data_IF_177726625658
#
_entry.id   IF_177726625658
#
_cell.length_a   1.000
_cell.length_b   1.000
_cell.length_c   1.000
_cell.angle_alpha   90.00
_cell.angle_beta   90.00
_cell.angle_gamma   90.00
#
_symmetry.space_group_name_H-M   'P 1'
#
loop_
_entity.id
_entity.type
_entity.pdbx_description
1 polymer ?
#
# COMPACT_ATOMS: atom_id res chain seq x y z
N UNK A 1 4.11 17.94 27.01
CA UNK A 1 3.04 16.89 27.15
C UNK A 1 1.78 18.03 27.21
N UNK A 2 1.70 18.64 28.30
CA UNK A 2 0.26 18.97 28.95
C UNK A 2 -0.10 20.58 27.27
N UNK A 3 0.94 21.37 27.19
CA UNK A 3 0.68 22.05 26.26
C UNK A 3 0.49 21.74 24.68
N UNK A 4 1.34 20.26 24.39
CA UNK A 4 0.65 19.57 22.94
C UNK A 4 -0.48 19.05 23.05
N UNK A 5 -1.18 18.61 24.35
CA UNK A 5 -2.48 17.81 24.23
C UNK A 5 -3.15 19.49 24.21
N UNK A 6 -3.30 20.34 25.10
CA UNK A 6 -4.22 21.10 25.07
C UNK A 6 -4.48 21.87 23.65
N UNK A 7 -3.03 22.51 22.61
CA UNK A 7 -2.91 22.71 21.27
C UNK A 7 -3.78 21.90 20.54
N UNK A 8 -3.37 20.74 20.51
CA UNK A 8 -4.10 19.35 19.34
C UNK A 8 -5.44 19.02 19.89
N UNK A 9 -5.82 18.95 21.02
CA UNK A 9 -7.33 18.25 21.14
C UNK A 9 -7.97 20.07 21.17
N UNK A 10 -7.64 21.10 21.54
CA UNK A 10 -8.37 22.31 20.85
C UNK A 10 -8.43 22.32 19.36
N UNK A 11 -7.57 21.91 18.61
CA UNK A 11 -7.84 21.83 17.02
C UNK A 11 -8.94 21.01 16.89
N UNK A 12 -8.87 20.21 16.75
CA UNK A 12 -9.78 18.97 16.70
C UNK A 12 -11.69 19.22 17.50
N UNK A 13 -11.54 20.02 18.32
CA UNK A 13 -12.52 20.78 19.32
C UNK A 13 -13.03 21.78 17.78
N UNK A 14 -12.63 22.57 17.61
CA UNK A 14 -12.69 24.12 17.05
C UNK A 14 -11.64 24.71 16.14
N UNK A 15 -12.25 23.66 14.85
CA UNK A 15 -11.33 23.67 13.43
C UNK A 15 -11.65 25.45 13.51
N UNK A 16 -10.54 25.82 12.60
CA UNK A 16 -10.71 27.15 12.30
C UNK A 16 -9.97 26.92 10.57
N UNK A 17 -11.01 27.29 9.67
CA UNK A 17 -11.03 27.15 8.41
C UNK A 17 -10.17 28.12 7.89
N UNK A 18 -9.20 28.96 8.83
CA UNK A 18 -8.89 30.33 7.70
C UNK A 18 -7.89 30.16 7.06
N UNK A 19 -7.52 31.13 5.81
CA UNK A 19 -6.94 31.10 4.66
C UNK A 19 -7.08 30.20 3.99
N UNK A 20 -8.70 29.51 3.88
CA UNK A 20 -9.25 28.50 2.90
C UNK A 20 -8.70 28.51 1.54
N UNK A 21 -8.85 29.84 1.18
CA UNK A 21 -8.48 29.76 -0.28
C UNK A 21 -6.91 30.01 -0.87
N UNK A 22 -5.81 30.44 0.47
CA UNK A 22 -4.83 30.67 0.02
C UNK A 22 -4.12 28.95 0.14
N UNK A 23 -4.67 28.19 0.75
CA UNK A 23 -4.67 26.56 1.18
C UNK A 23 -4.81 25.69 -0.17
N UNK A 24 -6.02 26.32 -0.42
CA UNK A 24 -7.06 25.57 -1.75
C UNK A 24 -5.79 25.91 -3.01
N UNK A 25 -4.79 27.45 -3.05
CA UNK A 25 -4.49 27.59 -4.59
C UNK A 25 -2.75 26.67 -3.72
N UNK A 26 -2.30 26.57 -2.89
CA UNK A 26 -1.37 25.68 -2.72
C UNK A 26 -1.81 23.77 -2.76
N UNK A 27 -2.67 23.78 -2.50
CA UNK A 27 -3.02 21.96 -2.80
C UNK A 27 -2.86 21.97 -4.38
N UNK A 28 -3.76 23.11 -5.05
CA UNK A 28 -4.17 22.89 -6.41
C UNK A 28 -2.58 23.21 -6.91
N UNK A 29 -1.86 23.79 -6.56
CA UNK A 29 0.09 24.19 -7.30
C UNK A 29 0.36 22.71 -6.92
N UNK A 30 0.18 21.82 -5.88
CA UNK A 30 0.38 20.38 -5.73
C UNK A 30 0.20 18.93 -6.19
N UNK A 31 -1.16 19.74 -7.05
CA UNK A 31 -1.31 18.95 -7.76
C UNK A 31 -1.04 19.50 -9.47
N UNK A 32 -0.85 20.58 -9.73
CA UNK A 32 0.05 20.74 -10.97
C UNK A 32 1.20 20.46 -10.54
N UNK A 33 2.07 19.89 -9.74
CA UNK A 33 3.54 19.83 -9.51
C UNK A 33 3.47 18.21 -10.01
N UNK A 34 2.38 17.57 -9.22
CA UNK A 34 2.46 16.10 -9.12
C UNK A 34 2.13 15.46 -10.69
N UNK A 35 1.66 16.21 -11.33
CA UNK A 35 0.92 16.16 -12.91
C UNK A 35 1.79 16.38 -13.86
N UNK A 36 3.15 17.43 -13.07
CA UNK A 36 4.27 17.35 -13.99
C UNK A 36 5.24 16.57 -14.51
N UNK A 37 5.11 15.81 -12.56
CA UNK A 37 5.60 14.73 -12.40
C UNK A 37 5.16 13.66 -13.09
N UNK A 38 6.21 12.55 -14.40
CA UNK A 38 6.21 11.79 -14.82
C UNK A 38 5.36 10.50 -14.73
N UNK A 39 5.65 10.43 -13.45
CA UNK A 39 4.92 9.00 -12.67
C UNK A 39 3.64 9.22 -12.04
N UNK A 40 3.37 10.58 -12.21
CA UNK A 40 2.07 11.21 -11.11
C UNK A 40 0.58 10.46 -11.96
N UNK A 41 0.66 11.36 -12.99
CA UNK A 41 -0.52 10.44 -14.08
C UNK A 41 -0.77 9.77 -14.31
N UNK A 42 0.53 8.83 -14.58
CA UNK A 42 0.69 7.28 -14.84
C UNK A 42 -0.32 6.36 -13.77
N UNK A 43 0.63 6.87 -12.68
CA UNK A 43 -0.18 6.03 -11.24
C UNK A 43 -1.79 6.37 -11.41
N UNK A 44 -1.92 7.53 -11.39
CA UNK A 44 -3.48 7.68 -11.11
C UNK A 44 -4.29 6.76 -12.18
N UNK A 45 -3.68 6.74 -13.53
CA UNK A 45 -4.73 6.08 -14.85
C UNK A 45 -4.47 4.24 -13.88
N UNK A 46 -3.49 3.57 -13.65
CA UNK A 46 -3.19 2.90 -13.14
C UNK A 46 -3.87 2.20 -12.11
N UNK A 47 -4.40 3.15 -10.76
CA UNK A 47 -4.76 2.93 -9.63
C UNK A 47 -6.40 2.95 -10.38
N UNK A 48 -6.83 3.73 -10.98
CA UNK A 48 -8.25 4.15 -12.13
C UNK A 48 -8.46 3.18 -12.43
N UNK A 49 -7.56 2.79 -13.36
CA UNK A 49 -8.19 0.73 -13.84
C UNK A 49 -8.07 0.04 -13.13
N UNK A 50 -7.17 0.04 -12.29
CA UNK A 50 -7.10 -1.27 -11.15
C UNK A 50 -8.02 -1.80 -10.54
N UNK A 51 -8.43 -0.33 -9.81
CA UNK A 51 -9.34 -0.58 -8.41
C UNK A 51 -10.95 -0.34 -9.28
N UNK A 52 -11.22 0.18 -10.24
CA UNK A 52 -12.56 0.45 -10.79
C UNK A 52 -13.49 -0.60 -9.97
N UNK A 53 -14.30 -0.30 -9.98
CA UNK A 53 -15.40 0.62 -9.00
C UNK A 53 -14.85 1.17 -7.74
N UNK A 54 -14.06 0.63 -7.05
CA UNK A 54 -13.58 0.54 -5.71
C UNK A 54 -12.82 2.43 -5.36
N UNK A 55 -13.43 3.22 -4.37
CA UNK A 55 -12.59 4.30 -4.03
C UNK A 55 -11.35 4.48 -4.14
N UNK A 56 -10.43 3.25 -4.02
CA UNK A 56 -9.39 3.43 -4.33
C UNK A 56 -8.85 3.87 -5.92
N UNK A 57 -9.93 4.01 -6.48
CA UNK A 57 -9.68 4.25 -8.20
C UNK A 57 -9.09 5.88 -8.17
N UNK A 58 -9.45 6.44 -6.77
CA UNK A 58 -9.44 8.26 -7.28
C UNK A 58 -7.96 8.28 -6.09
N UNK A 59 -7.18 9.39 -6.76
CA UNK A 59 -5.88 10.05 -6.07
C UNK A 59 -6.16 10.48 -5.01
N UNK A 60 -5.97 10.53 -3.93
CA UNK A 60 -5.90 11.01 -2.71
C UNK A 60 -5.65 12.92 -2.81
N UNK A 61 -4.94 12.97 -3.09
CA UNK A 61 -5.20 14.26 -4.09
C UNK A 61 -6.00 15.20 -4.70
N UNK A 62 -6.97 14.78 -5.16
CA UNK A 62 -8.48 14.68 -5.92
C UNK A 62 -7.89 15.14 -7.19
N UNK A 63 -9.31 15.29 -8.05
CA UNK A 63 -8.97 16.15 -9.15
C UNK A 63 -8.93 17.64 -9.30
N UNK A 64 -8.44 18.35 -10.44
CA UNK A 64 -8.36 19.34 -10.64
C UNK A 64 -9.74 20.03 -10.94
N UNK A 65 -10.89 19.70 -10.98
CA UNK A 65 -12.10 20.03 -11.06
C UNK A 65 -12.69 20.22 -9.51
N UNK A 66 -12.49 18.72 -8.88
CA UNK A 66 -12.56 19.40 -7.70
C UNK A 66 -11.92 20.07 -6.69
N UNK A 67 -10.77 20.19 -6.92
CA UNK A 67 -9.87 21.21 -6.57
C UNK A 67 -10.14 23.14 -6.90
N UNK A 68 -10.89 23.22 -7.92
CA UNK A 68 -11.18 24.79 -8.20
C UNK A 68 -12.38 25.13 -7.72
N UNK A 69 -13.62 24.31 -7.05
CA UNK A 69 -14.69 24.80 -6.49
C UNK A 69 -15.11 24.33 -5.24
N UNK A 70 -14.19 24.03 -4.31
CA UNK A 70 -14.77 23.02 -2.89
C UNK A 70 -15.48 24.45 -2.27
N UNK A 71 -16.62 23.75 -1.59
CA UNK A 71 -17.17 24.77 -0.84
C UNK A 71 -16.87 24.52 1.01
N UNK A 72 -16.77 25.69 1.65
CA UNK A 72 -16.15 25.70 3.51
C UNK A 72 -17.66 25.04 3.74
N UNK A 73 -18.56 24.98 3.49
CA UNK A 73 -19.68 24.37 4.09
C UNK A 73 -19.59 23.22 4.03
N UNK A 74 -19.35 22.61 2.73
CA UNK A 74 -19.10 20.85 2.62
C UNK A 74 -18.04 20.16 3.34
N UNK A 75 -16.91 21.12 3.49
CA UNK A 75 -15.33 21.03 4.36
C UNK A 75 -15.82 21.05 5.90
N UNK A 76 -16.89 21.90 6.28
CA UNK A 76 -17.13 21.62 7.59
C UNK A 76 -18.34 20.51 8.27
N UNK A 77 -19.06 20.43 7.31
CA UNK A 77 -20.12 19.14 7.05
C UNK A 77 -19.32 17.79 7.01
N UNK A 78 -18.15 17.39 6.31
CA UNK A 78 -17.13 16.50 6.17
C UNK A 78 -16.66 16.52 7.70
N UNK A 79 -15.75 17.82 8.43
CA UNK A 79 -15.55 17.84 9.42
C UNK A 79 -16.09 17.37 10.63
N UNK A 80 -17.76 18.12 10.68
CA UNK A 80 -18.51 17.79 11.80
C UNK A 80 -18.98 16.23 11.55
N UNK A 81 -19.16 14.88 10.66
CA UNK A 81 -19.67 14.12 10.52
C UNK A 81 -18.60 13.12 10.57
N UNK A 82 -17.11 13.19 10.52
CA UNK A 82 -16.00 12.02 10.26
C UNK A 82 -15.08 12.26 11.84
N UNK A 83 -14.85 13.53 12.08
CA UNK A 83 -14.05 13.72 13.63
C UNK A 83 -14.75 14.15 14.54
N UNK A 84 -15.18 12.71 14.90
CA UNK A 84 -15.85 12.50 15.98
C UNK A 84 -15.15 11.34 16.87
N UNK A 85 -15.19 10.99 18.24
CA UNK A 85 -14.56 10.42 18.99
C UNK A 85 -14.53 8.76 18.82
N UNK A 86 -14.96 8.17 18.21
CA UNK A 86 -15.86 6.96 18.13
C UNK A 86 -14.82 6.72 16.46
N UNK A 87 -14.29 7.76 15.87
CA UNK A 87 -13.69 7.56 14.57
C UNK A 87 -12.12 8.03 14.51
N UNK A 88 -11.86 8.27 15.51
CA UNK A 88 -10.46 8.54 16.02
C UNK A 88 -9.52 8.13 17.11
N UNK A 89 -8.56 7.56 16.70
CA UNK A 89 -7.31 6.80 17.32
C UNK A 89 -6.16 8.07 18.14
N UNK A 90 -5.31 8.01 18.86
CA UNK A 90 -4.68 8.86 19.37
C UNK A 90 -3.66 7.78 19.66
N UNK A 91 -2.53 7.71 18.75
CA UNK A 91 -1.20 6.81 19.51
C UNK A 91 -0.28 7.78 19.46
N UNK A 92 0.60 7.27 20.52
CA UNK A 92 1.74 7.99 21.30
C UNK A 92 2.99 7.20 21.10
N UNK A 93 3.99 7.46 20.66
CA UNK A 93 5.68 6.42 20.71
C UNK A 93 6.18 7.58 20.88
N UNK A 94 7.01 6.93 22.00
CA UNK A 94 8.30 8.11 22.76
C UNK A 94 8.82 7.45 24.28
N UNK A 95 9.58 8.18 24.57
CA UNK A 95 10.06 8.56 25.91
C UNK A 95 9.35 9.25 27.10
N UNK A 96 7.99 8.59 27.44
CA UNK A 96 7.39 8.92 28.50
C UNK A 96 7.11 7.98 29.33
N UNK A 97 6.54 8.48 30.38
CA UNK A 97 5.95 7.27 31.54
C UNK A 97 3.76 8.14 31.14
N UNK A 98 3.89 6.56 31.08
CA UNK A 98 2.57 6.47 30.22
C UNK A 98 1.32 6.79 32.06
N UNK A 99 1.45 6.42 32.93
CA UNK A 99 0.43 7.45 34.17
C UNK A 99 0.73 8.37 34.29
N UNK A 100 2.14 8.70 34.16
CA UNK A 100 2.03 10.82 34.23
C UNK A 100 1.02 11.42 33.25
N UNK A 101 1.07 10.45 31.69
CA UNK A 101 0.21 11.19 30.20
C UNK A 101 -0.95 10.99 30.20
N UNK A 102 -1.40 9.61 30.69
CA UNK A 102 -2.87 9.45 30.45
C UNK A 102 -3.64 10.15 30.93
N UNK A 103 -3.69 10.70 32.21
CA UNK A 103 -4.71 12.10 32.82
C UNK A 103 -4.61 13.31 32.26
N UNK A 104 -3.55 13.49 31.73
CA UNK A 104 -3.44 14.73 30.64
C UNK A 104 -4.28 14.55 29.55
N UNK A 105 -4.27 13.72 29.03
CA UNK A 105 -4.94 12.99 27.42
C UNK A 105 -6.16 13.15 27.84
N UNK A 106 -7.05 12.64 29.04
CA UNK A 106 -8.18 12.29 29.20
C UNK A 106 -9.12 13.59 29.52
N UNK A 107 -8.43 14.41 30.35
CA UNK A 107 -8.53 15.60 30.46
C UNK A 107 -8.79 16.59 29.34
N UNK A 108 -7.77 16.41 28.07
CA UNK A 108 -7.97 17.07 26.92
C UNK A 108 -8.92 16.33 25.94
N UNK A 109 -8.35 15.48 25.70
CA UNK A 109 -8.96 14.63 24.16
C UNK A 109 -10.55 13.60 24.51
N UNK A 110 -10.88 13.87 26.18
CA UNK A 110 -12.52 13.40 26.00
C UNK A 110 -13.29 14.72 26.09
N UNK A 111 -13.03 15.85 25.87
CA UNK A 111 -13.43 16.77 25.48
C UNK A 111 -13.98 17.15 23.23
N UNK A 112 -13.52 15.97 22.54
CA UNK A 112 -13.94 15.49 21.61
C UNK A 112 -15.34 15.47 21.41
N UNK A 113 -15.81 15.38 20.43
CA UNK A 113 -17.35 15.44 20.05
C UNK A 113 -17.71 13.87 20.17
N UNK A 114 -18.96 13.46 21.15
CA UNK A 114 -19.15 11.87 20.81
C UNK A 114 -19.86 11.97 19.21
N UNK A 115 -19.93 11.00 18.67
CA UNK A 115 -20.52 10.46 17.43
C UNK A 115 -20.23 9.44 16.83
N UNK A 116 -20.64 8.52 16.26
CA UNK A 116 -20.72 7.45 15.47
C UNK A 116 -20.11 7.42 14.36
N UNK A 117 -19.16 6.37 13.77
CA UNK A 117 -18.33 6.63 12.99
C UNK A 117 -19.57 6.72 11.68
N UNK A 118 -19.00 7.01 10.59
CA UNK A 118 -20.02 7.14 9.55
C UNK A 118 -19.80 5.48 8.57
N UNK A 119 -21.23 4.88 8.76
CA UNK A 119 -20.59 3.43 8.08
C UNK A 119 -20.64 3.69 6.17
N UNK A 120 -19.95 2.49 5.67
CA UNK A 120 -19.84 2.44 4.45
C UNK A 120 -19.75 1.19 4.01
N UNK A 121 -20.20 0.76 2.44
CA UNK A 121 -20.00 -0.55 2.20
C UNK A 121 -18.61 -0.17 1.44
N UNK A 122 -18.07 -1.74 2.01
CA UNK A 122 -17.18 -2.48 0.58
C UNK A 122 -17.47 -2.48 -0.49
N UNK A 123 -16.43 -1.86 -1.20
CA UNK A 123 -17.04 -2.04 -2.63
C UNK A 123 -16.08 -3.23 -3.41
N UNK A 124 -16.19 -4.09 -3.50
CA UNK A 124 -16.28 -5.36 -4.15
C UNK A 124 -15.55 -5.16 -5.48
N UNK A 125 -14.07 -6.09 -5.28
CA UNK A 125 -13.32 -5.29 -7.33
C UNK A 125 -13.81 -6.71 -7.76
N UNK A 126 -14.24 -6.50 -8.51
CA UNK A 126 -14.62 -7.46 -10.02
C UNK A 126 -13.68 -8.24 -10.43
N UNK A 127 -12.94 -9.46 -10.61
CA UNK A 127 -11.51 -10.23 -10.70
C UNK A 127 -11.59 -9.61 -12.49
N UNK A 128 -10.15 -9.28 -12.37
CA UNK A 128 -9.97 -9.53 -14.30
C UNK A 128 -10.31 -10.40 -14.95
N UNK A 129 -10.78 -10.55 -16.35
CA UNK A 129 -11.26 -11.57 -17.17
C UNK A 129 -10.46 -12.16 -17.84
N UNK A 130 -9.37 -13.09 -18.21
CA UNK A 130 -8.54 -13.38 -18.54
C UNK A 130 -7.45 -12.05 -18.30
N UNK A 131 -6.72 -11.95 -19.50
CA UNK A 131 -5.55 -10.93 -19.74
C UNK A 131 -6.42 -10.08 -20.36
N UNK A 132 -6.51 -8.60 -19.79
CA UNK A 132 -6.66 -7.61 -19.80
C UNK A 132 -5.51 -6.53 -20.19
N UNK A 133 -5.93 -5.57 -21.42
CA UNK A 133 -4.83 -4.85 -21.94
C UNK A 133 -4.84 -3.55 -21.16
N UNK A 134 -3.83 -2.76 -21.27
CA UNK A 134 -3.75 -1.40 -20.56
C UNK A 134 -2.32 -0.79 -21.45
N UNK A 135 -2.28 0.03 -22.31
CA UNK A 135 -1.30 1.09 -22.74
C UNK A 135 -1.38 2.07 -22.29
N UNK A 136 -0.09 2.49 -21.46
CA UNK A 136 -0.02 4.25 -21.39
C UNK A 136 1.52 4.57 -21.67
N UNK A 137 1.09 6.09 -21.70
CA UNK A 137 1.72 6.98 -22.56
C UNK A 137 3.30 7.51 -21.13
N UNK A 138 4.15 6.86 -21.50
CA UNK A 138 5.44 7.46 -20.61
C UNK A 138 6.30 8.35 -21.87
N UNK A 139 6.59 9.45 -20.88
CA UNK A 139 7.29 10.25 -21.92
C UNK A 139 9.03 9.43 -22.41
N UNK A 140 9.48 8.46 -21.72
CA UNK A 140 10.70 8.18 -21.66
C UNK A 140 11.02 7.41 -22.96
N UNK A 141 11.72 8.20 -24.29
CA UNK A 141 11.66 7.35 -25.53
C UNK A 141 12.58 6.22 -25.61
N UNK A 142 12.33 5.17 -26.36
CA UNK A 142 13.02 3.88 -26.25
C UNK A 142 12.86 2.83 -25.18
N UNK A 143 11.97 3.38 -24.36
CA UNK A 143 13.10 2.66 -23.26
C UNK A 143 11.57 2.33 -22.81
N UNK A 144 10.92 0.74 -23.30
CA UNK A 144 9.54 -0.32 -22.66
C UNK A 144 9.78 -0.78 -21.56
N UNK A 145 8.57 -0.57 -21.13
CA UNK A 145 7.76 -1.09 -19.56
C UNK A 145 6.81 -1.89 -19.86
N UNK A 146 6.83 -2.27 -18.61
CA UNK A 146 5.64 -3.41 -19.07
C UNK A 146 5.07 -4.31 -17.17
N UNK A 147 4.10 -4.49 -17.00
CA UNK A 147 3.68 -4.42 -15.76
C UNK A 147 2.22 -5.61 -16.15
N UNK A 148 2.48 -6.14 -15.05
CA UNK A 148 1.20 -7.12 -14.63
C UNK A 148 0.38 -6.94 -13.54
N UNK A 149 -0.79 -6.76 -13.27
CA UNK A 149 -1.56 -6.43 -12.09
C UNK A 149 -2.74 -7.66 -12.01
N UNK A 150 -1.68 -8.45 -10.60
CA UNK A 150 -3.11 -9.46 -10.24
C UNK A 150 -3.82 -8.81 -8.80
N UNK A 151 -4.97 -9.18 -8.62
CA UNK A 151 -5.55 -8.90 -7.64
C UNK A 151 -5.07 -9.32 -6.26
N UNK A 152 -4.90 -8.45 -5.61
CA UNK A 152 -4.30 -8.49 -4.15
C UNK A 152 -5.48 -8.40 -3.00
N UNK A 153 -4.46 -8.93 -1.97
CA UNK A 153 -5.53 -9.20 -1.00
C UNK A 153 -5.59 -8.25 0.31
N UNK A 154 -6.72 -7.65 1.18
CA UNK A 154 -6.62 -6.62 2.01
C UNK A 154 -5.19 -7.28 3.38
N UNK A 155 -5.21 -6.29 3.79
CA UNK A 155 -4.03 -5.98 4.87
C UNK A 155 -4.26 -7.34 5.85
N UNK A 156 -5.71 -7.94 6.38
CA UNK A 156 -6.52 -8.45 7.55
C UNK A 156 -5.94 -9.90 6.76
N UNK A 157 -6.24 -9.98 5.80
CA UNK A 157 -5.93 -11.02 5.11
C UNK A 157 -5.04 -12.07 5.74
N UNK A 158 -5.68 -13.77 6.02
CA UNK A 158 -4.67 -14.62 6.25
C UNK A 158 -3.74 -14.95 5.12
N UNK A 159 -3.48 -14.99 4.17
CA UNK A 159 -2.57 -15.25 3.38
C UNK A 159 -1.50 -14.28 3.05
N UNK A 160 -1.29 -13.13 3.63
CA UNK A 160 -0.71 -11.80 3.60
C UNK A 160 0.70 -12.43 3.90
N UNK A 161 1.20 -13.05 4.70
CA UNK A 161 2.27 -13.56 5.63
C UNK A 161 2.96 -14.65 3.90
N UNK A 162 2.35 -15.22 3.76
CA UNK A 162 2.63 -16.57 2.66
C UNK A 162 2.80 -15.50 1.11
N UNK A 163 1.86 -14.82 0.79
CA UNK A 163 2.30 -14.03 -0.11
C UNK A 163 3.01 -13.04 -0.46
N UNK A 164 3.65 -11.87 0.74
CA UNK A 164 4.68 -11.67 0.61
C UNK A 164 6.35 -12.19 0.27
N UNK A 165 6.05 -13.43 1.06
CA UNK A 165 7.24 -14.75 0.82
C UNK A 165 7.18 -15.22 -0.79
N UNK A 166 5.89 -15.05 -1.27
CA UNK A 166 5.79 -15.34 -2.20
C UNK A 166 6.96 -14.23 -3.61
N UNK A 167 6.04 -13.26 -2.99
CA UNK A 167 6.61 -12.12 -3.61
C UNK A 167 8.06 -11.68 -3.54
N UNK A 168 8.45 -12.24 -2.19
CA UNK A 168 10.36 -11.85 -2.18
C UNK A 168 11.14 -13.07 -3.08
N UNK A 169 10.63 -14.01 -3.22
CA UNK A 169 11.06 -15.03 -4.46
C UNK A 169 11.33 -14.78 -5.90
N UNK A 170 10.20 -13.68 -5.75
CA UNK A 170 10.39 -13.43 -7.32
C UNK A 170 11.47 -12.38 -7.38
N UNK A 171 11.72 -10.97 -5.99
CA UNK A 171 12.34 -10.13 -6.34
C UNK A 171 12.52 -9.24 -4.78
N UNK A 172 13.47 -9.28 -4.57
CA UNK A 172 13.91 -8.74 -2.95
C UNK A 172 14.91 -7.90 -2.66
N UNK A 173 14.81 -6.89 -1.53
CA UNK A 173 16.26 -5.96 -1.44
C UNK A 173 17.84 -6.73 -1.56
N UNK A 174 17.70 -8.14 -1.22
CA UNK A 174 18.93 -8.36 -1.62
C UNK A 174 19.50 -8.77 -3.10
N UNK A 175 18.51 -8.62 -3.68
CA UNK A 175 18.71 -9.06 -5.30
C UNK A 175 18.91 -10.35 -5.51
N UNK A 176 18.34 -11.05 -4.73
CA UNK A 176 17.95 -12.83 -5.06
C UNK A 176 17.11 -13.58 -4.97
N UNK A 177 16.43 -12.99 -5.58
CA UNK A 177 15.02 -13.61 -6.20
C UNK A 177 14.95 -13.98 -7.91
N UNK A 178 13.97 -14.67 -8.42
CA UNK A 178 14.06 -15.00 -9.15
C UNK A 178 14.22 -13.62 -10.59
N UNK A 179 13.45 -13.33 -10.24
CA UNK A 179 13.56 -11.53 -11.03
C UNK A 179 14.88 -10.86 -11.53
N UNK A 180 15.40 -10.85 -9.85
CA UNK A 180 16.60 -10.12 -9.60
C UNK A 180 17.71 -10.80 -10.66
N UNK A 181 17.91 -12.13 -10.50
CA UNK A 181 18.79 -13.04 -11.42
C UNK A 181 18.43 -12.63 -12.54
N UNK A 182 17.11 -12.48 -13.61
CA UNK A 182 17.20 -12.35 -14.64
C UNK A 182 17.77 -10.67 -15.22
N UNK A 183 17.94 -10.15 -14.22
CA UNK A 183 18.38 -8.23 -14.11
C UNK A 183 20.29 -8.71 -14.34
N UNK A 184 20.83 -9.41 -13.53
CA UNK A 184 22.15 -9.97 -13.34
C UNK A 184 22.45 -10.76 -14.83
N UNK A 185 21.44 -11.91 -15.11
CA UNK A 185 22.02 -12.86 -16.18
C UNK A 185 21.88 -11.86 -18.04
N UNK A 186 21.42 -10.56 -17.56
CA UNK A 186 21.07 -8.97 -18.76
C UNK A 186 19.88 -9.98 -19.60
N UNK A 187 19.01 -10.54 -18.83
CA UNK A 187 17.56 -11.08 -20.01
C UNK A 187 16.54 -10.34 -19.92
N UNK A 188 16.98 -8.96 -19.08
CA UNK A 188 15.68 -7.63 -18.47
C UNK A 188 16.53 -7.09 -18.06
N UNK A 189 16.40 -5.88 -18.14
CA UNK A 189 16.78 -4.39 -17.51
C UNK A 189 16.41 -4.37 -16.28
N UNK A 190 15.65 -3.89 -15.92
CA UNK A 190 14.83 -3.81 -14.37
C UNK A 190 13.61 -4.44 -13.96
N UNK A 191 13.21 -5.01 -12.91
CA UNK A 191 12.29 -5.88 -12.41
C UNK A 191 12.19 -5.35 -11.24
N UNK A 192 10.69 -5.75 -10.96
CA UNK A 192 10.13 -5.14 -9.32
C UNK A 192 8.83 -6.27 -9.07
N UNK A 193 8.67 -7.11 -7.83
CA UNK A 193 7.52 -7.37 -7.61
C UNK A 193 7.05 -6.76 -6.32
N UNK A 194 6.13 -6.52 -6.01
CA UNK A 194 5.18 -5.94 -4.63
C UNK A 194 3.72 -6.48 -4.62
N UNK A 195 4.14 -6.59 -3.18
CA UNK A 195 2.33 -6.57 -3.03
C UNK A 195 2.25 -5.78 -1.69
N UNK A 196 0.82 -5.36 -2.17
CA UNK A 196 0.70 -3.85 -1.65
C UNK A 196 -0.53 -3.61 -1.19
N UNK A 197 -0.90 -4.14 0.04
CA UNK A 197 -2.02 -4.32 0.79
C UNK A 197 -2.77 -3.04 1.69
N UNK A 198 -3.56 -2.79 1.44
CA UNK A 198 -4.45 -1.73 2.00
C UNK A 198 -5.72 -2.29 2.46
N UNK A 199 -6.39 -1.53 3.56
CA UNK A 199 -7.51 -1.66 4.54
C UNK A 199 -8.25 -2.73 3.68
N UNK A 200 -8.87 -2.53 2.24
CA UNK A 200 -10.41 -3.13 2.46
C UNK A 200 -9.94 -3.66 0.56
N UNK A 201 -8.46 -3.83 0.04
CA UNK A 201 -8.13 -4.07 -0.92
C UNK A 201 -6.57 -4.45 -0.72
N UNK A 202 -6.10 -5.23 -2.02
CA UNK A 202 -4.44 -5.08 -2.08
C UNK A 202 -4.02 -5.13 -4.13
N UNK A 203 -2.77 -4.65 -3.96
CA UNK A 203 -1.98 -4.79 -5.69
C UNK A 203 -0.95 -5.71 -5.20
N UNK A 204 -0.93 -6.95 -6.39
CA UNK A 204 -0.31 -7.86 -6.79
C UNK A 204 0.33 -7.50 -7.56
N UNK A 205 1.78 -7.42 -7.98
CA UNK A 205 2.28 -6.85 -9.50
C UNK A 205 3.45 -7.06 -9.77
N UNK A 206 4.26 -7.19 -10.84
CA UNK A 206 5.15 -7.60 -11.65
C UNK A 206 5.35 -6.36 -12.68
N UNK A 207 6.35 -5.83 -12.53
CA UNK A 207 7.07 -5.15 -13.44
C UNK A 207 8.20 -5.38 -14.01
N UNK A 208 8.69 -5.24 -15.34
CA UNK A 208 10.00 -4.97 -16.02
C UNK A 208 10.26 -3.97 -16.60
N UNK A 209 11.33 -3.92 -17.14
CA UNK A 209 11.97 -3.09 -18.08
C UNK A 209 12.83 -4.17 -19.35
N UNK A 210 11.91 -4.36 -19.94
CA UNK A 210 12.37 -5.24 -21.15
C UNK A 210 14.11 -4.47 -21.43
N UNK A 211 14.36 -5.63 -22.60
CA UNK A 211 15.86 -4.87 -23.40
C UNK A 211 15.47 -3.85 -24.12
N UNK A 212 16.25 -3.01 -24.59
CA UNK A 212 15.97 -1.89 -25.46
C UNK A 212 15.72 -2.55 -26.71
N UNK A 213 16.37 -3.41 -27.48
CA UNK A 213 16.43 -3.88 -28.79
C UNK A 213 16.16 -5.15 -28.74
N UNK A 214 15.29 -5.63 -29.33
CA UNK A 214 15.02 -7.13 -30.22
C UNK A 214 14.25 -7.76 -28.96
N UNK A 215 14.00 -7.22 -27.90
CA UNK A 215 13.39 -7.68 -27.25
C UNK A 215 11.51 -7.19 -26.68
N UNK A 216 10.36 -8.22 -27.43
CA UNK A 216 9.05 -8.03 -27.27
C UNK A 216 8.60 -7.32 -25.85
N UNK A 217 7.09 -7.44 -26.19
CA UNK A 217 6.65 -7.09 -24.62
C UNK A 217 6.60 -8.49 -24.23
N UNK A 218 5.79 -9.77 -25.07
CA UNK A 218 5.61 -10.67 -25.12
C UNK A 218 6.84 -12.15 -25.03
N UNK A 219 7.92 -11.65 -25.64
CA UNK A 219 8.93 -12.16 -25.11
C UNK A 219 9.23 -11.73 -23.54
N UNK A 220 9.24 -11.07 -22.86
CA UNK A 220 9.65 -10.12 -21.52
C UNK A 220 8.63 -10.60 -20.54
N UNK A 221 7.73 -10.91 -21.27
CA UNK A 221 5.88 -11.70 -20.30
C UNK A 221 6.16 -13.20 -20.37
N UNK A 222 6.75 -13.80 -21.05
CA UNK A 222 6.91 -15.32 -21.10
C UNK A 222 8.41 -15.70 -19.98
N UNK A 223 9.17 -14.69 -20.03
CA UNK A 223 10.65 -14.32 -18.62
C UNK A 223 9.40 -14.46 -17.59
N UNK A 224 8.98 -13.56 -17.38
CA UNK A 224 8.32 -13.40 -16.09
C UNK A 224 6.97 -14.37 -15.46
N UNK A 225 6.61 -15.13 -16.41
CA UNK A 225 5.95 -15.75 -16.25
C UNK A 225 6.68 -17.45 -15.92
N UNK A 226 7.76 -17.70 -16.63
CA UNK A 226 8.82 -18.66 -16.39
C UNK A 226 9.03 -18.44 -15.09
N UNK A 227 9.74 -17.48 -14.24
CA UNK A 227 9.44 -17.42 -13.10
C UNK A 227 8.78 -17.29 -11.99
N UNK A 228 7.95 -17.15 -12.14
CA UNK A 228 6.12 -16.77 -11.22
C UNK A 228 6.16 -18.12 -11.51
N UNK A 229 5.68 -19.21 -12.17
CA UNK A 229 5.94 -20.65 -12.69
C UNK A 229 6.86 -21.40 -11.47
N UNK A 230 7.89 -21.33 -11.54
CA UNK A 230 9.07 -21.85 -10.38
C UNK A 230 8.52 -21.55 -9.03
N UNK A 231 7.88 -20.43 -8.82
CA UNK A 231 7.46 -20.63 -7.26
C UNK A 231 5.91 -21.07 -7.49
N UNK A 232 4.93 -21.37 -8.02
CA UNK A 232 3.66 -22.07 -8.33
C UNK A 232 3.86 -23.44 -8.26
N UNK A 233 5.19 -23.73 -8.71
CA UNK A 233 5.62 -25.49 -8.89
C UNK A 233 6.40 -26.19 -7.82
N UNK A 234 7.25 -24.97 -6.50
CA UNK A 234 7.87 -25.30 -5.57
C UNK A 234 9.30 -25.38 -5.95
N UNK A 235 9.59 -25.00 -7.54
CA UNK A 235 11.18 -25.12 -7.63
C UNK A 235 12.08 -23.88 -7.07
N UNK A 236 12.20 -24.14 -5.56
CA UNK A 236 13.13 -22.99 -5.06
C UNK A 236 13.52 -23.58 -3.98
N UNK A 237 14.86 -23.59 -3.41
CA UNK A 237 15.63 -24.69 -2.61
C UNK A 237 15.06 -23.75 -0.97
N UNK A 238 15.58 -25.00 -0.17
CA UNK A 238 14.79 -24.61 1.68
C UNK A 238 15.77 -23.94 1.71
N UNK A 239 17.13 -23.47 1.46
CA UNK A 239 17.84 -22.08 1.91
C UNK A 239 16.87 -21.12 1.56
N UNK A 240 16.56 -20.66 0.41
CA UNK A 240 16.05 -19.68 -0.32
C UNK A 240 14.95 -19.30 0.90
N UNK A 241 14.21 -20.56 0.95
CA UNK A 241 13.08 -20.13 1.74
C UNK A 241 12.67 -19.67 2.96
N UNK A 242 14.36 -20.37 3.61
CA UNK A 242 14.37 -19.98 5.23
C UNK A 242 14.80 -18.74 4.91
N UNK A 243 15.97 -18.18 4.25
CA UNK A 243 16.60 -17.04 4.36
C UNK A 243 15.56 -16.00 4.26
N UNK A 244 14.57 -15.72 2.85
CA UNK A 244 13.17 -15.04 2.84
C UNK A 244 12.50 -14.49 4.59
N UNK A 245 11.98 -15.92 5.07
CA UNK A 245 11.34 -16.50 6.50
C UNK A 245 12.40 -15.59 7.68
N UNK A 246 13.83 -15.48 7.46
CA UNK A 246 14.41 -14.93 8.32
C UNK A 246 14.38 -13.60 8.24
N UNK A 247 14.82 -13.31 6.81
CA UNK A 247 14.59 -11.25 6.48
C UNK A 247 13.39 -10.78 7.11
N UNK A 248 12.48 -11.42 6.57
CA UNK A 248 10.93 -11.24 6.82
C UNK A 248 10.98 -11.01 8.83
N UNK A 249 11.55 -11.34 9.20
CA UNK A 249 11.19 -11.54 11.09
C UNK A 249 12.53 -10.69 11.39
N UNK A 250 13.43 -10.25 10.64
CA UNK A 250 14.55 -9.39 10.72
C UNK A 250 13.67 -7.64 10.45
N UNK A 251 12.99 -7.82 9.49
CA UNK A 251 12.19 -6.36 8.79
C UNK A 251 11.12 -5.81 10.10
N UNK A 252 10.32 -7.30 10.84
CA UNK A 252 9.81 -7.06 11.81
C UNK A 252 10.32 -6.21 12.59
N UNK A 253 11.37 -7.11 13.41
CA UNK A 253 11.89 -6.75 14.48
C UNK A 253 12.50 -5.29 14.30
N UNK A 254 13.57 -4.86 12.94
CA UNK A 254 14.03 -3.28 12.89
C UNK A 254 12.98 -2.09 12.84
N UNK A 255 11.38 -3.09 12.39
CA UNK A 255 10.77 -1.97 12.64
C UNK A 255 10.14 -1.28 14.10
N UNK A 256 10.43 -2.26 14.85
CA UNK A 256 10.22 -1.94 16.02
C UNK A 256 11.01 -1.43 17.22
N UNK A 257 11.97 -1.22 16.75
CA UNK A 257 13.59 -0.27 17.23
C UNK A 257 13.23 1.35 16.79
N UNK A 258 12.41 1.66 15.49
CA UNK A 258 12.37 3.22 15.20
C UNK A 258 10.94 3.27 16.13
N UNK A 259 10.99 4.83 16.78
CA UNK A 259 9.19 5.32 17.46
C UNK A 259 8.49 6.03 16.18
N UNK A 260 9.45 6.23 15.01
CA UNK A 260 7.79 6.56 13.81
C UNK A 260 7.65 5.37 13.37
N UNK A 261 8.03 3.97 13.32
CA UNK A 261 7.65 3.20 12.78
C UNK A 261 6.70 2.14 13.52
N UNK A 262 7.26 2.53 14.62
CA UNK A 262 5.82 1.73 16.25
C UNK A 262 4.77 2.60 16.13
N UNK A 263 4.35 3.98 15.98
CA UNK A 263 3.57 4.83 15.65
C UNK A 263 3.13 4.12 14.42
N UNK A 264 3.50 4.05 13.20
CA UNK A 264 2.95 3.72 12.10
C UNK A 264 2.41 2.39 11.88
N UNK A 265 3.40 1.46 12.84
CA UNK A 265 2.24 -0.05 13.07
C UNK A 265 0.97 -0.05 13.81
N UNK A 266 1.38 0.66 14.82
CA UNK A 266 -0.12 0.96 15.94
C UNK A 266 -1.18 2.14 15.14
N UNK A 267 -0.44 2.16 14.14
CA UNK A 267 -2.04 3.42 13.52
C UNK A 267 -2.17 2.30 12.19
N UNK A 268 -1.49 1.34 11.83
CA UNK A 268 -2.40 0.29 10.92
C UNK A 268 -3.10 -0.63 11.53
N UNK A 269 -2.40 -1.31 12.36
CA UNK A 269 -3.32 -1.75 13.43
C UNK A 269 -4.79 -1.30 13.95
N UNK A 270 -4.63 -0.53 14.23
CA UNK A 270 -5.82 0.88 14.54
C UNK A 270 -7.09 0.87 13.44
N UNK A 271 -6.58 1.23 12.48
CA UNK A 271 -7.35 1.67 11.32
C UNK A 271 -7.69 0.03 10.76
N UNK A 272 -7.31 -1.06 10.63
CA UNK A 272 -7.74 -2.11 10.12
C UNK A 272 -8.74 -3.32 11.25
N UNK A 273 -8.97 -2.60 12.18
CA UNK A 273 -9.51 -2.92 13.78
C UNK A 273 -8.50 -4.35 14.11
N UNK A 274 -6.97 -4.31 14.13
CA UNK A 274 -6.58 -5.00 14.49
C UNK A 274 -6.27 -5.16 15.95
N UNK A 275 -5.69 -5.78 17.01
CA UNK A 275 -4.79 -5.87 18.35
C UNK A 275 -3.69 -5.36 18.16
N UNK A 276 -2.19 -5.33 19.41
CA UNK A 276 -1.07 -5.88 19.28
C UNK A 276 -0.88 -7.00 19.54
N UNK A 277 -1.90 -7.77 20.01
CA UNK A 277 -1.62 -9.53 19.54
C UNK A 277 -1.67 -10.24 18.43
N UNK A 278 -2.61 -9.38 17.53
CA UNK A 278 -2.55 -9.89 16.19
C UNK A 278 -0.77 -9.70 15.46
N UNK A 279 -0.99 -8.48 15.88
CA UNK A 279 0.38 -8.16 15.08
C UNK A 279 1.59 -9.52 15.69
N UNK A 280 1.76 -9.48 16.83
CA UNK A 280 2.54 -10.67 17.36
C UNK A 280 2.25 -11.93 16.67
N UNK A 281 1.33 -12.22 16.43
CA UNK A 281 0.25 -13.73 15.93
C UNK A 281 1.17 -13.57 14.50
N UNK A 282 0.93 -12.43 13.51
CA UNK A 282 1.44 -12.47 12.14
C UNK A 282 3.49 -12.47 12.02
N UNK A 283 3.37 -12.45 13.14
CA UNK A 283 5.34 -12.49 13.41
C UNK A 283 5.61 -13.73 13.71
N UNK A 284 4.68 -14.45 14.62
CA UNK A 284 4.94 -15.80 15.25
C UNK A 284 4.84 -16.85 13.57
N UNK A 285 3.23 -16.28 12.92
CA UNK A 285 3.01 -17.21 11.89
C UNK A 285 4.03 -17.09 10.65
N UNK A 286 5.48 -16.59 10.71
CA UNK A 286 6.10 -16.31 9.56
C UNK A 286 7.08 -17.67 9.65
N UNK A 287 6.93 -17.80 11.47
CA UNK A 287 8.03 -19.46 11.61
C UNK A 287 6.81 -20.64 11.35
N UNK A 288 5.55 -20.69 11.68
CA UNK A 288 4.58 -21.75 11.06
C UNK A 288 4.77 -21.55 9.44
N UNK A 289 5.22 -21.16 8.90
CA UNK A 289 5.01 -20.88 7.09
C UNK A 289 5.65 -21.89 6.59
N UNK A 290 4.81 -22.39 5.89
CA UNK A 290 5.40 -23.89 5.02
C UNK A 290 5.58 -23.69 3.34
N UNK A 291 6.73 -24.44 2.83
CA UNK A 291 6.91 -24.07 1.19
C UNK A 291 5.67 -24.33 0.63
N UNK A 292 4.73 -25.08 1.42
CA UNK A 292 3.50 -25.59 0.72
C UNK A 292 2.37 -24.07 0.41
N UNK A 293 2.67 -23.31 1.59
CA UNK A 293 1.55 -22.17 1.95
C UNK A 293 2.03 -21.11 0.64
N UNK A 294 3.23 -20.84 0.73
CA UNK A 294 3.71 -20.04 -0.53
C UNK A 294 3.53 -20.84 -2.11
N UNK A 295 3.33 -21.63 -2.08
CA UNK A 295 3.07 -22.28 -3.47
C UNK A 295 1.73 -22.27 -3.81
N UNK A 296 0.42 -22.38 -2.84
CA UNK A 296 -0.85 -22.36 -2.67
C UNK A 296 -0.97 -20.99 -2.86
N UNK A 297 -0.47 -20.22 -2.62
CA UNK A 297 -1.13 -18.68 -2.96
C UNK A 297 -0.04 -17.68 -3.81
N UNK A 298 1.10 -18.82 -4.44
CA UNK A 298 1.40 -18.10 -5.77
C UNK A 298 0.51 -18.79 -6.91
N UNK A 299 -0.20 -20.04 -6.80
CA UNK A 299 -1.27 -20.74 -8.08
C UNK A 299 -2.47 -19.93 -7.65
N UNK A 300 -2.67 -19.50 -6.19
CA UNK A 300 -4.23 -18.99 -5.92
C UNK A 300 -4.15 -17.51 -6.76
N UNK A 301 -3.29 -16.66 -6.48
CA UNK A 301 -3.30 -14.87 -6.98
C UNK A 301 -2.95 -14.79 -8.28
N UNK A 302 -1.33 -15.31 -8.46
CA UNK A 302 -0.54 -15.42 -10.23
C UNK A 302 -1.80 -15.97 -10.87
N UNK A 303 -2.63 -15.55 -11.53
CA UNK A 303 -3.63 -16.46 -11.71
C UNK A 303 -3.36 -15.89 -13.48
N UNK A 304 -3.98 -16.29 -14.60
CA UNK A 304 -4.13 -16.16 -16.12
C UNK A 304 -4.86 -14.49 -16.16
N UNK A 305 -5.67 -14.04 -15.00
CA UNK A 305 -6.86 -13.44 -15.12
C UNK A 305 -6.16 -12.02 -14.75
N UNK A 306 -5.30 -10.82 -15.32
CA UNK A 306 -4.22 -9.84 -14.89
C UNK A 306 -4.97 -8.90 -15.24
N UNK A 307 -4.05 -7.67 -15.05
CA UNK A 307 -3.76 -6.29 -16.31
C UNK A 307 -2.44 -6.23 -16.28
N UNK A 308 -1.91 -6.52 -17.96
CA UNK A 308 -1.34 -6.42 -18.57
C UNK A 308 -0.83 -5.12 -18.86
N UNK A 309 0.07 -4.30 -18.43
CA UNK A 309 0.05 -3.17 -19.00
C UNK A 309 1.65 -2.72 -19.61
N UNK A 310 1.40 -1.83 -20.51
CA UNK A 310 2.37 -1.99 -21.80
C UNK A 310 2.57 -0.22 -21.61
N UNK A 311 4.24 0.31 -21.91
CA UNK A 311 4.22 1.33 -22.59
C UNK A 311 3.79 1.11 -24.27
#
# INVERSE_FOLDING_TARGET
>A
MSQWAEINSERLLNPVFRLFQSELETVYEEKNMYGDFIGGPVMDRLLARYFAPHPYAYPIIGSTKNLKNPRLTEMRKFFEEYYVASNMGLILSGDFDTEAVLPVLEKTFSRIRPGEAPKHDIVALPPFKGKEKMKIKFPVPLVKAMGMGFRGVPANHEDQVALAVAVNMLNNANGTGFLDKLMVDRKIMASMAMNESMNEAGILAVAVIPKLMFQTYGGAEKLVWKEINRVKEGDFSDEIFNSLKQEQRRQYASNLENIDSRARIMMSLYSQGKSWEDYLQEVSGIDALTKEDVVRVARKYFSENYLCVTK
#
